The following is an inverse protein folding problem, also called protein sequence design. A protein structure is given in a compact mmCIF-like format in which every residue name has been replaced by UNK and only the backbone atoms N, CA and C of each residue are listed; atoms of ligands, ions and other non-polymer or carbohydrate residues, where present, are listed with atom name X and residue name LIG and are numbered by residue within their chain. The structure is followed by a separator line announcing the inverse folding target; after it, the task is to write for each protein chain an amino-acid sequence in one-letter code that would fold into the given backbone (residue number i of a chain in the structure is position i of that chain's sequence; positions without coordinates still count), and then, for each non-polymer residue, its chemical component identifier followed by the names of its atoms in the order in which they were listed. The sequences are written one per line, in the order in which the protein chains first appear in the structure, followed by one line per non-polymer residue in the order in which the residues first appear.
data_IF_659236771175
#
_entry.id   IF_659236771175
#
_cell.length_a   1.000
_cell.length_b   1.000
_cell.length_c   1.000
_cell.angle_alpha   90.00
_cell.angle_beta   90.00
_cell.angle_gamma   90.00
#
_symmetry.space_group_name_H-M   'P 1'
#
loop_
_entity.id
_entity.type
_entity.pdbx_description
1 polymer ?
#
# COMPACT_ATOMS: atom_id res chain seq x y z
N UNK A 1 19.56 -29.23 32.48
CA UNK A 1 19.24 -28.86 31.04
C UNK A 1 19.62 -27.16 31.17
N UNK A 2 20.54 -26.82 30.13
CA UNK A 2 20.73 -25.30 29.80
C UNK A 2 20.17 -25.12 28.80
N UNK A 3 19.57 -24.09 29.26
CA UNK A 3 18.45 -23.05 28.56
C UNK A 3 19.54 -21.99 27.38
N UNK A 4 19.85 -22.73 26.50
CA UNK A 4 20.77 -22.39 25.65
C UNK A 4 20.33 -21.11 25.26
N UNK A 5 20.89 -19.90 25.54
CA UNK A 5 20.15 -18.55 25.80
C UNK A 5 20.48 -18.13 24.42
N UNK A 6 20.41 -18.45 23.12
CA UNK A 6 20.16 -17.82 21.73
C UNK A 6 18.78 -16.70 21.61
N UNK A 7 19.51 -15.98 21.84
CA UNK A 7 18.68 -14.70 21.22
C UNK A 7 17.57 -15.08 19.50
N UNK A 8 16.90 -15.34 20.07
CA UNK A 8 15.66 -15.00 19.36
C UNK A 8 16.05 -14.51 17.44
N UNK A 9 15.96 -15.04 16.49
CA UNK A 9 16.42 -14.28 14.85
C UNK A 9 15.18 -13.16 14.80
N UNK A 10 15.34 -12.14 14.01
CA UNK A 10 14.17 -11.07 13.52
C UNK A 10 13.28 -11.46 13.30
N UNK A 11 13.49 -12.80 12.27
CA UNK A 11 12.49 -13.65 11.33
C UNK A 11 11.33 -14.29 12.35
N UNK A 12 12.05 -15.02 14.01
CA UNK A 12 11.18 -15.73 14.71
C UNK A 12 10.72 -14.22 15.57
N UNK A 13 11.15 -13.33 16.08
CA UNK A 13 10.45 -12.11 16.51
C UNK A 13 9.17 -11.97 16.18
N UNK A 14 9.15 -11.63 14.51
CA UNK A 14 7.91 -11.22 13.69
C UNK A 14 7.33 -12.25 13.41
N UNK A 15 7.75 -13.49 13.20
CA UNK A 15 6.50 -14.39 13.12
C UNK A 15 5.63 -14.29 14.21
N UNK A 16 6.46 -14.24 15.55
CA UNK A 16 5.44 -14.56 16.94
C UNK A 16 4.66 -13.37 16.77
N UNK A 17 5.21 -12.08 16.93
CA UNK A 17 3.98 -11.01 16.79
C UNK A 17 3.07 -11.14 15.84
N UNK A 18 3.20 -12.08 14.76
CA UNK A 18 1.56 -11.95 13.22
C UNK A 18 1.05 -13.08 13.81
N UNK A 19 1.43 -13.82 14.36
CA UNK A 19 1.20 -15.19 15.23
C UNK A 19 -0.21 -14.74 16.53
N UNK A 20 0.09 -13.41 17.11
CA UNK A 20 -1.04 -13.03 18.01
C UNK A 20 -1.51 -12.10 17.28
N UNK A 21 -1.38 -11.42 16.16
CA UNK A 21 -2.29 -10.59 15.34
C UNK A 21 -3.44 -10.81 15.32
N UNK A 22 -3.92 -9.86 15.81
CA UNK A 22 -5.98 -9.98 15.63
C UNK A 22 -6.10 -10.09 14.19
N UNK A 23 -6.98 -10.66 13.81
CA UNK A 23 -7.69 -11.21 12.57
C UNK A 23 -8.23 -10.14 12.06
N UNK A 24 -9.29 -10.13 10.76
CA UNK A 24 -10.58 -9.30 10.48
C UNK A 24 -11.52 -9.70 11.34
N UNK A 25 -12.10 -8.52 11.26
CA UNK A 25 -13.56 -8.59 12.34
C UNK A 25 -14.73 -8.95 11.22
N UNK A 26 -15.28 -10.50 11.37
CA UNK A 26 -16.39 -10.98 10.66
C UNK A 26 -17.31 -10.52 10.29
N UNK A 27 -17.73 -9.87 12.19
CA UNK A 27 -19.26 -9.60 11.97
C UNK A 27 -19.47 -7.95 11.34
N UNK A 28 -18.17 -7.50 11.41
CA UNK A 28 -18.04 -5.81 10.49
C UNK A 28 -18.61 -6.11 8.69
N UNK A 29 -17.46 -7.14 8.41
CA UNK A 29 -17.39 -7.29 7.48
C UNK A 29 -18.51 -8.47 7.04
N UNK A 30 -19.79 -9.18 7.56
CA UNK A 30 -20.64 -9.63 7.20
C UNK A 30 -22.04 -8.98 7.54
N UNK A 31 -22.04 -7.60 8.56
CA UNK A 31 -22.81 -6.39 7.95
C UNK A 31 -22.69 -5.58 6.97
N UNK A 32 -21.92 -5.43 6.62
CA UNK A 32 -21.43 -4.72 5.57
C UNK A 32 -21.78 -5.69 4.14
N UNK A 33 -21.87 -6.67 4.52
CA UNK A 33 -21.56 -7.69 3.17
C UNK A 33 -23.61 -7.58 2.71
N UNK A 34 -24.21 -7.63 4.12
CA UNK A 34 -25.55 -7.58 4.39
C UNK A 34 -26.68 -6.76 3.46
N UNK A 35 -25.96 -5.62 3.91
CA UNK A 35 -26.58 -4.48 3.67
C UNK A 35 -26.37 -3.63 1.81
N UNK A 36 -24.97 -4.26 1.51
CA UNK A 36 -24.32 -4.04 -0.18
C UNK A 36 -25.71 -4.92 -0.83
N UNK A 37 -25.99 -6.22 -0.12
CA UNK A 37 -26.96 -6.78 -0.96
C UNK A 37 -28.21 -6.31 -0.67
N UNK A 38 -28.92 -5.30 -0.18
CA UNK A 38 -29.82 -4.68 0.38
C UNK A 38 -30.38 -3.01 -0.29
N UNK A 39 -28.89 -2.57 -0.37
CA UNK A 39 -29.33 -1.49 -1.29
C UNK A 39 -30.01 -1.10 -2.67
N UNK A 40 -30.42 0.20 -2.83
CA UNK A 40 -31.18 0.46 -3.96
C UNK A 40 -30.31 0.54 -5.48
N UNK A 41 -29.82 -1.32 -5.45
CA UNK A 41 -29.67 -1.27 -6.96
C UNK A 41 -29.18 -2.36 -6.92
N UNK A 42 -29.25 -2.79 -8.63
CA UNK A 42 -28.93 -4.69 -8.50
C UNK A 42 -27.79 -4.99 -7.85
N UNK A 43 -27.77 -6.34 -7.03
CA UNK A 43 -26.87 -6.84 -6.20
C UNK A 43 -25.76 -7.04 -7.03
N UNK A 44 -24.33 -6.74 -6.42
CA UNK A 44 -23.15 -7.38 -7.11
C UNK A 44 -22.81 -6.07 -7.89
N UNK A 45 -23.53 -5.04 -8.23
CA UNK A 45 -23.35 -4.41 -9.72
C UNK A 45 -22.25 -3.10 -9.73
N UNK A 46 -21.60 -2.78 -8.17
CA UNK A 46 -20.17 -2.86 -8.02
C UNK A 46 -19.43 -3.58 -7.79
N UNK A 47 -19.19 -4.80 -7.99
CA UNK A 47 -18.21 -5.80 -7.76
C UNK A 47 -17.48 -5.34 -6.65
N UNK A 48 -15.93 -4.57 -7.33
CA UNK A 48 -14.78 -4.43 -6.51
C UNK A 48 -15.02 -3.57 -5.66
N UNK A 49 -16.29 -2.45 -5.72
CA UNK A 49 -16.25 -1.99 -4.92
C UNK A 49 -16.81 -1.96 -3.50
N UNK A 50 -17.62 -3.15 -3.97
CA UNK A 50 -18.40 -3.67 -2.60
C UNK A 50 -17.65 -4.37 -1.89
N UNK A 51 -16.69 -5.33 -2.64
CA UNK A 51 -15.42 -6.23 -1.60
C UNK A 51 -14.60 -5.12 -1.38
N UNK A 52 -14.70 -3.99 -1.46
CA UNK A 52 -13.60 -3.02 -0.53
C UNK A 52 -14.41 -2.56 -0.14
N UNK A 53 -15.48 -2.26 0.49
CA UNK A 53 -16.47 -1.70 1.39
C UNK A 53 -16.36 -2.53 2.60
N UNK A 54 -16.51 -4.48 2.18
CA UNK A 54 -16.49 -5.25 3.02
C UNK A 54 -14.95 -5.46 3.97
N UNK A 55 -13.81 -5.21 2.87
CA UNK A 55 -12.46 -5.30 3.60
C UNK A 55 -12.09 -4.51 4.54
N UNK A 56 -12.85 -2.71 4.12
CA UNK A 56 -12.47 -1.96 4.80
C UNK A 56 -13.37 -1.83 6.44
N UNK A 57 -14.19 -2.32 6.56
CA UNK A 57 -15.41 -2.42 7.33
C UNK A 57 -14.81 -3.76 8.34
N UNK A 58 -14.11 -5.24 7.90
CA UNK A 58 -13.24 -5.37 8.52
C UNK A 58 -12.01 -4.92 8.98
N UNK A 59 -11.80 -4.24 8.59
CA UNK A 59 -10.06 -4.07 9.07
C UNK A 59 -10.22 -3.08 10.12
N UNK A 60 -11.40 -1.69 9.44
CA UNK A 60 -11.71 -0.66 10.53
C UNK A 60 -12.55 -1.26 12.01
N UNK A 61 -13.17 -2.59 12.06
CA UNK A 61 -14.09 -2.98 12.88
C UNK A 61 -15.57 -2.31 13.18
N UNK A 62 -15.73 -1.87 11.78
CA UNK A 62 -17.25 -1.24 12.10
C UNK A 62 -17.76 -1.42 10.89
N UNK A 63 -19.58 -1.24 10.85
CA UNK A 63 -19.96 -1.81 10.56
C UNK A 63 -20.37 -0.59 9.19
N UNK A 64 -20.07 0.72 9.73
CA UNK A 64 -20.08 1.99 9.19
C UNK A 64 -18.75 2.38 8.39
N UNK A 65 -18.21 1.50 7.43
CA UNK A 65 -16.85 1.91 7.09
C UNK A 65 -16.58 3.14 6.99
N UNK A 66 -15.48 3.97 6.71
CA UNK A 66 -15.41 5.13 6.06
C UNK A 66 -13.95 5.42 5.99
N UNK A 67 -13.26 6.48 4.73
CA UNK A 67 -12.32 6.86 4.75
C UNK A 67 -12.46 8.85 5.13
N UNK A 68 -12.24 8.73 6.38
CA UNK A 68 -11.66 10.30 6.90
C UNK A 68 -11.04 10.79 7.27
N UNK A 69 -9.88 9.81 7.95
CA UNK A 69 -8.19 10.02 8.26
C UNK A 69 -7.58 9.21 7.23
N UNK A 70 -7.46 9.66 6.31
CA UNK A 70 -6.16 8.56 5.67
C UNK A 70 -4.72 9.74 6.04
N UNK A 71 -4.31 8.59 6.60
CA UNK A 71 -2.66 8.67 6.58
C UNK A 71 -1.40 8.36 5.64
N UNK A 72 -0.67 9.04 5.16
CA UNK A 72 0.62 9.51 4.18
C UNK A 72 1.65 8.95 5.09
N UNK A 73 2.87 8.04 5.21
CA UNK A 73 4.10 7.87 5.50
C UNK A 73 5.25 7.80 4.19
N UNK A 74 6.18 8.55 4.45
CA UNK A 74 6.92 7.97 3.10
C UNK A 74 8.49 7.97 4.30
N UNK A 75 8.94 7.15 3.65
CA UNK A 75 10.25 6.82 3.89
C UNK A 75 11.93 7.08 3.25
N UNK A 76 13.10 8.28 3.71
CA UNK A 76 13.66 8.87 2.75
C UNK A 76 15.22 7.95 3.46
N UNK A 77 15.71 7.25 2.38
CA UNK A 77 16.90 6.76 2.80
C UNK A 77 17.58 6.83 1.31
N UNK A 78 19.13 6.91 1.66
CA UNK A 78 20.35 6.97 0.62
C UNK A 78 20.67 5.58 0.66
N UNK A 79 20.93 4.67 -1.02
CA UNK A 79 21.14 3.58 -1.14
C UNK A 79 23.41 3.42 -1.91
N UNK A 80 24.17 3.15 -1.57
CA UNK A 80 24.98 2.99 -1.82
C UNK A 80 25.40 2.48 -3.29
N UNK A 81 24.55 1.76 -3.76
CA UNK A 81 24.27 1.17 -4.98
C UNK A 81 24.17 2.53 -6.34
N UNK A 82 23.67 3.80 -5.71
CA UNK A 82 23.03 4.75 -6.75
C UNK A 82 24.42 5.46 -7.45
N UNK A 83 25.56 5.47 -6.59
CA UNK A 83 27.24 5.65 -7.37
C UNK A 83 27.24 4.90 -8.34
N UNK A 84 26.88 3.64 -8.72
CA UNK A 84 27.58 2.87 -9.49
C UNK A 84 26.75 3.24 -11.06
N UNK A 85 25.54 4.53 -11.01
CA UNK A 85 25.00 5.10 -12.15
C UNK A 85 23.61 4.05 -12.38
N UNK A 86 23.36 3.78 -11.58
CA UNK A 86 21.76 2.81 -11.50
C UNK A 86 20.46 3.63 -11.44
N UNK A 87 20.78 4.82 -11.38
CA UNK A 87 19.80 5.90 -11.82
C UNK A 87 19.94 6.62 -12.20
N UNK A 88 18.54 7.32 -13.21
CA UNK A 88 19.14 8.69 -14.19
C UNK A 88 19.23 10.20 -13.41
N UNK A 89 18.84 10.10 -12.07
CA UNK A 89 19.67 11.01 -11.36
C UNK A 89 20.41 10.71 -10.28
N UNK A 90 21.50 11.64 -10.20
CA UNK A 90 22.35 11.87 -9.07
C UNK A 90 22.10 11.48 -7.74
N UNK A 91 22.80 10.71 -6.42
CA UNK A 91 22.62 10.46 -4.89
C UNK A 91 21.93 11.37 -4.12
N UNK A 92 22.25 12.99 -4.77
CA UNK A 92 21.75 14.36 -3.95
C UNK A 92 20.48 14.35 -3.99
N UNK A 93 19.94 13.57 -5.09
CA UNK A 93 18.41 13.88 -5.53
C UNK A 93 17.35 13.57 -4.32
N UNK A 94 17.88 12.54 -3.25
CA UNK A 94 17.35 11.70 -2.93
C UNK A 94 17.19 13.25 -1.05
N UNK A 95 18.11 13.79 -0.90
CA UNK A 95 18.42 15.03 0.33
C UNK A 95 17.18 15.88 -0.40
N UNK A 96 17.43 16.89 -1.22
CA UNK A 96 16.47 17.38 -2.09
C UNK A 96 15.28 16.89 -2.05
N UNK A 97 14.91 15.62 -2.24
CA UNK A 97 12.82 15.47 -2.38
C UNK A 97 12.59 14.98 -0.62
N UNK A 98 13.32 14.86 -0.05
CA UNK A 98 13.13 14.81 1.45
C UNK A 98 12.57 16.29 2.11
N UNK A 99 13.54 17.43 1.69
CA UNK A 99 13.33 18.70 1.58
C UNK A 99 11.92 18.91 1.24
N UNK A 100 11.65 18.87 0.08
CA UNK A 100 10.51 18.80 -1.26
C UNK A 100 9.73 18.30 -0.43
N UNK A 101 9.10 17.35 -0.06
CA UNK A 101 7.96 16.55 0.74
C UNK A 101 7.89 17.18 2.35
N UNK A 102 8.63 17.27 2.70
CA UNK A 102 8.44 18.38 4.29
C UNK A 102 7.92 19.69 4.08
N UNK A 103 9.05 20.17 2.90
CA UNK A 103 7.64 21.61 2.49
C UNK A 103 6.53 21.70 1.55
N UNK A 104 6.08 20.15 1.56
CA UNK A 104 4.62 20.08 0.99
C UNK A 104 4.50 20.62 -0.52
N UNK A 105 5.73 20.66 -1.68
CA UNK A 105 5.67 20.93 -2.79
C UNK A 105 6.04 19.75 -3.70
N UNK A 106 6.17 18.93 -3.07
CA UNK A 106 6.40 17.18 -3.77
C UNK A 106 5.54 16.76 -4.39
N UNK A 107 4.98 15.73 -5.22
CA UNK A 107 4.00 15.48 -5.92
C UNK A 107 3.02 14.39 -4.64
N UNK A 108 3.67 13.91 -3.82
CA UNK A 108 2.92 13.17 -3.00
C UNK A 108 2.24 14.32 -2.01
N UNK A 109 2.99 15.83 -1.56
CA UNK A 109 2.69 16.10 -0.49
C UNK A 109 1.51 17.07 -1.68
N UNK A 110 1.31 17.37 -2.41
CA UNK A 110 0.21 17.77 -2.99
C UNK A 110 -0.99 16.80 -3.47
N UNK A 111 -0.89 15.11 -3.68
CA UNK A 111 -1.64 14.84 -3.88
C UNK A 111 -2.27 14.28 -2.74
N UNK A 112 -1.55 14.20 -1.11
CA UNK A 112 -1.71 14.08 0.09
C UNK A 112 -2.81 15.16 0.27
N UNK A 113 -2.51 16.16 -0.21
CA UNK A 113 -3.47 17.17 0.54
C UNK A 113 -4.89 17.20 -0.61
N UNK A 114 -4.97 17.12 -1.60
CA UNK A 114 -6.10 16.57 -2.45
C UNK A 114 -6.88 15.78 -2.28
N UNK A 115 -6.81 14.79 -1.59
CA UNK A 115 -7.68 13.32 -0.88
C UNK A 115 -7.33 13.85 0.68
N UNK A 116 -7.38 14.99 0.90
CA UNK A 116 -7.02 15.40 2.62
C UNK A 116 -6.12 14.08 3.44
N UNK A 117 -5.55 13.20 3.11
CA UNK A 117 -4.55 12.86 3.98
C UNK A 117 -3.39 13.57 4.66
N UNK A 118 -3.00 13.29 5.83
CA UNK A 118 -1.85 13.87 6.42
C UNK A 118 -1.01 12.91 6.01
N UNK A 119 0.59 13.38 6.00
CA UNK A 119 1.66 12.95 4.93
C UNK A 119 2.56 13.48 6.34
N UNK A 120 3.77 12.41 6.77
CA UNK A 120 4.79 12.31 7.42
C UNK A 120 6.00 11.55 6.64
N UNK A 121 7.17 12.40 6.67
CA UNK A 121 8.49 12.34 5.88
C UNK A 121 9.43 11.94 7.25
N UNK A 122 9.63 10.52 7.19
CA UNK A 122 10.73 9.91 8.07
C UNK A 122 11.83 9.68 7.51
N UNK A 123 12.88 10.22 7.88
CA UNK A 123 14.40 10.20 7.38
C UNK A 123 14.76 9.10 8.29
N UNK A 124 15.60 8.42 7.37
CA UNK A 124 15.63 6.40 7.90
C UNK A 124 17.35 6.36 7.15
N UNK A 125 17.71 7.53 7.11
CA UNK A 125 19.33 7.39 6.40
C UNK A 125 19.76 8.48 5.52
N UNK A 126 18.39 9.37 5.20
CA UNK A 126 19.70 10.49 3.84
C UNK A 126 21.15 11.16 4.70
N UNK A 127 22.00 10.70 3.91
CA UNK A 127 23.24 11.24 4.25
C UNK A 127 24.40 9.83 4.81
N UNK A 128 23.21 8.86 5.01
CA UNK A 128 24.14 7.64 5.64
C UNK A 128 23.63 6.00 3.73
N UNK A 129 24.38 6.45 3.36
CA UNK A 129 23.83 5.41 2.57
C UNK A 129 24.32 3.92 2.76
N UNK A 130 23.45 2.93 2.17
CA UNK A 130 23.89 1.49 2.71
C UNK A 130 25.00 1.15 1.81
N UNK A 131 25.45 -0.16 2.45
CA UNK A 131 26.52 -0.92 2.01
C UNK A 131 25.80 -1.06 0.16
N UNK A 132 27.16 -1.43 -0.55
CA UNK A 132 27.08 -1.91 -1.91
C UNK A 132 26.38 -2.84 -1.89
N UNK A 133 25.00 -3.05 -1.92
CA UNK A 133 24.31 -4.15 -2.14
C UNK A 133 24.94 -5.31 -2.90
N UNK A 134 25.88 -5.53 -3.90
CA UNK A 134 26.31 -6.47 -4.93
C UNK A 134 27.32 -7.26 -3.97
N UNK A 135 27.99 -6.31 -3.29
CA UNK A 135 29.38 -6.25 -2.64
C UNK A 135 29.50 -6.77 -1.64
N UNK A 136 28.22 -6.30 -0.26
CA UNK A 136 28.33 -5.79 0.86
C UNK A 136 26.82 -6.22 1.43
N UNK A 137 26.62 -6.70 2.72
CA UNK A 137 24.92 -6.79 2.71
C UNK A 137 24.83 -4.71 3.35
N UNK A 138 23.50 -4.43 2.19
CA UNK A 138 23.20 -3.55 2.32
C UNK A 138 23.28 -3.17 3.45
N UNK A 139 22.91 -3.56 4.97
CA UNK A 139 22.49 -2.87 6.55
C UNK A 139 22.86 -3.88 7.09
N UNK A 140 23.99 -3.29 8.11
CA UNK A 140 24.45 -4.54 9.27
C UNK A 140 23.09 -4.60 10.32
N UNK A 141 23.36 -5.59 10.74
CA UNK A 141 22.17 -6.53 11.61
C UNK A 141 21.45 -5.01 12.33
N UNK A 142 22.62 -4.19 13.26
CA UNK A 142 21.81 -2.98 14.53
C UNK A 142 21.12 -2.22 13.65
N UNK A 143 21.63 -1.62 11.98
CA UNK A 143 21.03 -0.84 11.39
C UNK A 143 19.72 -1.00 11.13
N UNK A 144 19.52 -2.21 10.21
CA UNK A 144 18.14 -3.25 10.31
C UNK A 144 17.75 -3.00 11.35
N UNK A 145 17.80 -3.61 12.02
CA UNK A 145 16.81 -3.39 13.14
C UNK A 145 16.00 -1.71 14.07
N UNK A 146 17.23 -1.10 13.96
CA UNK A 146 16.50 0.39 14.05
C UNK A 146 15.86 1.25 12.98
N UNK A 147 16.04 0.85 11.90
CA UNK A 147 15.26 1.24 10.95
C UNK A 147 13.68 0.25 10.46
N UNK A 148 13.59 -0.66 11.09
CA UNK A 148 12.23 -1.38 11.12
C UNK A 148 11.82 -0.82 12.18
N UNK A 149 12.20 -0.99 13.41
CA UNK A 149 11.60 0.03 14.92
C UNK A 149 11.13 1.24 14.60
N UNK A 150 12.04 2.27 13.65
CA UNK A 150 11.80 3.37 13.09
C UNK A 150 10.33 3.08 12.34
N UNK A 151 9.84 2.80 11.58
CA UNK A 151 8.74 1.88 10.82
C UNK A 151 7.62 1.87 11.33
N UNK A 152 7.73 0.83 12.67
CA UNK A 152 6.56 0.32 13.57
C UNK A 152 6.41 2.01 14.30
N UNK A 153 7.44 2.53 15.04
CA UNK A 153 6.93 3.99 15.94
C UNK A 153 6.40 4.84 14.89
N UNK A 154 6.45 5.20 13.59
CA UNK A 154 6.05 6.06 12.89
C UNK A 154 4.45 5.79 12.67
N UNK A 155 3.83 4.14 13.31
CA UNK A 155 2.61 4.61 12.85
C UNK A 155 2.14 3.87 14.41
N UNK A 156 3.04 3.77 14.84
CA UNK A 156 1.75 2.96 16.61
C UNK A 156 1.08 4.04 17.07
N UNK A 157 1.09 5.23 16.87
CA UNK A 157 0.49 6.45 17.46
C UNK A 157 -0.27 7.17 16.66
N UNK A 158 -0.19 6.67 15.21
CA UNK A 158 -1.15 6.92 13.75
C UNK A 158 -2.40 7.41 14.21
N UNK A 159 -3.38 8.52 14.43
CA UNK A 159 -4.59 8.78 14.07
C UNK A 159 -4.58 8.73 12.63
N UNK A 160 -5.41 7.36 12.45
CA UNK A 160 -5.42 7.11 10.85
C UNK A 160 -6.71 5.86 10.90
N UNK A 161 -7.85 5.94 9.92
CA UNK A 161 -7.99 4.67 9.42
C UNK A 161 -8.01 4.25 7.71
N UNK A 162 -7.02 4.66 7.45
CA UNK A 162 -6.65 4.39 6.32
C UNK A 162 -4.89 4.69 5.99
N UNK A 163 -3.71 3.56 6.01
CA UNK A 163 -2.57 4.18 5.97
C UNK A 163 -2.73 3.61 4.63
N UNK A 164 -1.09 4.49 3.95
CA UNK A 164 -0.62 4.91 3.20
C UNK A 164 0.52 5.12 3.16
N UNK A 165 1.83 3.97 2.62
CA UNK A 165 3.23 3.90 2.74
C UNK A 165 3.78 4.61 1.05
N UNK A 166 5.25 5.27 1.86
CA UNK A 166 5.82 5.65 0.22
C UNK A 166 7.11 5.52 0.73
N UNK A 167 8.03 5.79 -0.17
CA UNK A 167 9.23 5.84 0.08
C UNK A 167 9.92 7.04 -1.00
N UNK A 168 11.55 7.22 -1.03
CA UNK A 168 12.11 8.07 -1.28
C UNK A 168 13.58 7.82 -1.34
N UNK A 169 14.30 7.00 -2.60
CA UNK A 169 15.59 6.66 -2.23
C UNK A 169 16.44 6.61 -3.97
N UNK A 170 16.79 7.68 -4.07
CA UNK A 170 18.01 7.28 -5.49
C UNK A 170 18.74 6.05 -5.53
N UNK A 171 18.07 4.91 -6.65
CA UNK A 171 18.60 3.53 -6.47
C UNK A 171 17.71 2.63 -6.14
N UNK A 172 16.47 2.90 -5.61
CA UNK A 172 16.10 2.02 -4.30
C UNK A 172 15.16 0.64 -5.12
N UNK A 173 15.06 1.78 -6.75
CA UNK A 173 14.40 0.07 -7.43
C UNK A 173 15.45 -0.69 -8.04
N UNK A 174 16.86 -0.58 -7.72
CA UNK A 174 17.50 -1.24 -7.83
C UNK A 174 17.41 -2.55 -6.98
N UNK A 175 17.77 -1.92 -5.54
CA UNK A 175 17.56 -3.09 -4.13
C UNK A 175 16.05 -3.48 -4.43
N UNK A 176 14.71 -3.23 -4.60
CA UNK A 176 13.76 -3.71 -4.65
C UNK A 176 14.05 -4.93 -5.72
N UNK A 177 14.87 -4.91 -6.90
CA UNK A 177 15.02 -5.79 -7.83
C UNK A 177 15.59 -6.97 -7.48
N UNK A 178 16.85 -6.83 -6.52
CA UNK A 178 17.34 -7.42 -6.07
C UNK A 178 16.76 -7.96 -5.02
N UNK A 179 15.81 -7.52 -3.73
CA UNK A 179 14.69 -8.66 -3.08
C UNK A 179 13.47 -9.20 -3.94
N UNK A 180 12.89 -8.53 -4.77
CA UNK A 180 12.16 -9.32 -5.74
C UNK A 180 12.74 -11.03 -6.21
N UNK A 181 14.19 -10.55 -7.16
CA UNK A 181 14.67 -11.47 -7.63
C UNK A 181 15.06 -12.77 -6.44
N UNK A 182 15.86 -12.07 -5.70
CA UNK A 182 15.73 -13.66 -4.71
C UNK A 182 14.57 -14.13 -3.91
N UNK A 183 14.34 -13.37 -3.54
CA UNK A 183 12.86 -14.08 -2.85
C UNK A 183 12.10 -14.66 -4.02
N UNK A 184 11.44 -14.45 -4.96
CA UNK A 184 10.96 -15.41 -5.73
C UNK A 184 11.57 -16.16 -7.06
N UNK A 185 12.67 -16.30 -6.54
CA UNK A 185 13.50 -17.23 -7.42
C UNK A 185 13.75 -16.95 -9.02
N UNK A 186 13.56 -15.91 -9.52
CA UNK A 186 13.52 -15.21 -10.76
C UNK A 186 15.08 -14.62 -10.94
N UNK A 187 15.00 -14.60 -12.45
CA UNK A 187 16.32 -13.93 -12.78
C UNK A 187 16.63 -12.38 -12.50
N UNK A 188 18.01 -11.46 -12.69
CA UNK A 188 17.70 -10.06 -12.64
C UNK A 188 16.87 -9.44 -13.79
N UNK A 189 17.06 -10.44 -14.90
CA UNK A 189 16.31 -9.76 -16.25
C UNK A 189 14.55 -9.74 -16.05
N UNK A 190 14.04 -10.35 -15.08
CA UNK A 190 12.71 -10.86 -15.07
C UNK A 190 12.66 -9.67 -13.99
N UNK A 191 13.44 -8.99 -12.68
CA UNK A 191 12.83 -8.14 -12.16
C UNK A 191 13.38 -7.24 -12.11
N UNK A 192 13.91 -6.54 -12.78
CA UNK A 192 14.37 -5.47 -13.18
C UNK A 192 13.71 -4.48 -14.21
N UNK A 193 13.45 -3.45 -14.29
CA UNK A 193 13.10 -2.16 -15.19
C UNK A 193 13.94 -0.96 -14.79
N UNK A 194 13.65 -0.26 -15.46
CA UNK A 194 14.12 1.06 -15.97
C UNK A 194 13.99 2.12 -14.80
N UNK A 195 13.46 1.90 -14.09
CA UNK A 195 12.78 2.78 -12.64
C UNK A 195 12.44 3.85 -13.23
N UNK A 196 12.63 5.31 -12.50
CA UNK A 196 12.73 6.68 -13.51
C UNK A 196 13.27 6.75 -14.59
N UNK A 197 13.92 5.77 -15.64
CA UNK A 197 14.30 5.95 -16.93
C UNK A 197 15.57 6.36 -17.23
N UNK A 198 16.25 5.22 -16.42
CA UNK A 198 17.56 5.00 -16.89
C UNK A 198 17.75 4.78 -18.44
N UNK A 199 18.98 4.90 -19.18
CA UNK A 199 18.79 4.26 -20.53
C UNK A 199 20.09 3.41 -20.85
N UNK A 200 19.98 2.18 -21.81
CA UNK A 200 20.41 0.72 -21.99
C UNK A 200 21.75 0.87 -21.00
N UNK A 201 22.55 1.62 -20.89
CA UNK A 201 23.62 1.69 -20.16
C UNK A 201 23.11 1.47 -18.67
N UNK A 202 22.78 2.53 -18.22
CA UNK A 202 21.99 2.12 -16.89
C UNK A 202 21.59 1.47 -16.44
N UNK A 203 20.19 0.53 -17.38
CA UNK A 203 19.73 -0.62 -17.28
C UNK A 203 20.87 -1.81 -17.18
N UNK A 204 21.84 -1.98 -17.62
CA UNK A 204 22.76 -2.94 -17.58
C UNK A 204 23.86 -3.27 -16.40
N UNK A 205 24.03 -1.76 -15.79
CA UNK A 205 24.50 -1.53 -14.68
C UNK A 205 23.46 -2.20 -13.69
N UNK A 206 22.30 -2.01 -13.56
CA UNK A 206 21.13 -2.32 -12.52
C UNK A 206 21.46 -3.74 -12.59
N UNK A 207 20.86 -3.91 -14.16
CA UNK A 207 20.79 -5.72 -14.00
C UNK A 207 22.57 -6.48 -13.25
N UNK A 208 23.49 -5.75 -13.87
CA UNK A 208 24.82 -6.66 -13.16
C UNK A 208 24.93 -6.34 -11.36
N UNK A 209 24.38 -5.20 -11.28
CA UNK A 209 24.16 -5.10 -9.77
C UNK A 209 22.81 -5.89 -9.30
N UNK A 210 21.67 -6.43 -9.45
CA UNK A 210 21.09 -7.27 -9.47
C UNK A 210 21.18 -8.80 -9.19
N UNK A 211 22.02 -9.21 -10.38
CA UNK A 211 22.47 -10.43 -10.64
C UNK A 211 23.48 -10.72 -9.04
N UNK A 212 24.82 -9.89 -9.37
CA UNK A 212 25.78 -9.77 -8.23
C UNK A 212 25.18 -9.85 -6.94
N UNK A 213 24.03 -9.69 -6.36
CA UNK A 213 23.55 -8.99 -5.40
C UNK A 213 22.43 -10.74 -4.96
N UNK A 214 21.98 -11.02 -6.08
CA UNK A 214 21.12 -12.58 -6.08
C UNK A 214 22.36 -13.97 -5.70
N UNK A 215 23.09 -13.77 -6.63
CA UNK A 215 24.35 -14.43 -6.36
C UNK A 215 24.79 -14.66 -4.98
N UNK A 216 25.39 -13.28 -4.33
CA UNK A 216 25.63 -13.17 -3.05
C UNK A 216 24.99 -13.61 -1.78
N UNK A 217 23.64 -13.48 -2.06
CA UNK A 217 22.66 -13.50 -0.80
C UNK A 217 22.08 -14.99 -1.13
N UNK A 218 22.01 -15.63 -2.18
CA UNK A 218 21.88 -16.75 -2.28
C UNK A 218 20.35 -16.92 -2.12
N UNK A 219 19.66 -18.26 -1.26
CA UNK A 219 18.92 -18.70 -0.41
C UNK A 219 19.06 -18.08 1.28
N UNK A 220 18.22 -17.06 1.76
CA UNK A 220 18.18 -16.56 3.37
C UNK A 220 17.01 -16.69 3.19
N UNK A 221 16.66 -16.31 5.05
CA UNK A 221 15.26 -16.08 5.45
C UNK A 221 14.65 -14.76 5.00
N UNK A 222 13.65 -14.13 4.80
CA UNK A 222 13.19 -13.11 4.04
C UNK A 222 13.32 -11.64 4.70
N UNK A 223 13.42 -11.73 5.94
CA UNK A 223 13.97 -10.47 6.40
C UNK A 223 15.95 -10.29 6.36
N UNK A 224 16.64 -11.32 6.40
CA UNK A 224 17.55 -11.41 5.99
C UNK A 224 18.05 -10.78 4.42
N UNK A 225 16.69 -11.60 3.36
CA UNK A 225 17.13 -10.53 2.01
C UNK A 225 17.19 -9.32 2.38
N UNK A 226 16.20 -8.88 2.71
CA UNK A 226 15.37 -7.49 3.17
C UNK A 226 16.82 -6.72 3.62
N UNK A 227 17.21 -7.71 4.63
CA UNK A 227 18.73 -7.14 5.31
C UNK A 227 19.96 -6.79 3.93
N UNK A 228 20.12 -7.56 3.38
CA UNK A 228 21.46 -7.57 3.13
C UNK A 228 21.44 -7.25 1.45
N UNK A 229 20.20 -7.13 0.72
CA UNK A 229 19.60 -6.19 -0.40
C UNK A 229 18.49 -5.29 -0.71
N UNK A 230 18.15 -4.67 0.52
CA UNK A 230 17.16 -3.80 0.49
C UNK A 230 17.66 -2.61 0.68
N UNK A 231 16.85 -1.67 1.57
CA UNK A 231 17.57 -0.51 1.74
C UNK A 231 16.40 0.04 3.17
N UNK A 232 17.53 1.28 3.84
CA UNK A 232 16.81 1.24 5.67
C UNK A 232 15.56 1.90 5.27
N UNK A 233 14.85 2.53 4.00
CA UNK A 233 13.64 3.05 3.90
C UNK A 233 12.58 1.45 3.87
N UNK A 234 13.31 0.96 3.37
CA UNK A 234 12.92 -0.81 2.99
C UNK A 234 12.47 -1.51 4.42
N UNK A 235 13.36 -1.54 4.71
CA UNK A 235 13.47 -2.32 6.23
C UNK A 235 12.17 -1.24 7.17
N UNK A 236 11.94 0.31 6.93
CA UNK A 236 11.18 0.81 7.66
C UNK A 236 9.49 0.94 7.65
N UNK A 237 9.35 0.06 6.18
CA UNK A 237 8.37 -0.09 5.39
C UNK A 237 7.65 -1.13 5.55
N UNK A 238 8.66 -2.15 5.93
CA UNK A 238 8.46 -3.75 6.63
C UNK A 238 7.98 -3.58 8.13
N UNK A 239 8.46 -2.59 9.08
CA UNK A 239 8.23 -2.44 10.30
C UNK A 239 6.94 -1.62 10.35
N UNK A 240 6.55 -1.07 9.64
CA UNK A 240 5.23 0.24 9.20
C UNK A 240 4.28 -0.78 9.24
N UNK A 241 4.31 -1.46 8.14
CA UNK A 241 3.85 -2.88 8.08
C UNK A 241 3.53 -3.61 8.60
N UNK A 242 3.87 -4.12 9.52
CA UNK A 242 4.06 -4.77 10.78
C UNK A 242 2.67 -3.95 11.90
N UNK A 243 3.42 -3.20 12.14
CA UNK A 243 2.36 -2.31 13.33
C UNK A 243 1.02 -1.96 12.59
N UNK A 244 0.82 -1.50 11.52
CA UNK A 244 -0.46 -1.43 10.64
C UNK A 244 -1.06 -2.59 10.97
N UNK A 245 -0.22 -4.07 10.59
CA UNK A 245 -1.11 -4.83 11.34
C UNK A 245 -1.56 -5.56 12.45
N UNK A 246 -0.86 -5.13 13.48
CA UNK A 246 -0.52 -5.68 14.99
C UNK A 246 -2.51 -4.46 14.83
N UNK A 247 -2.08 -3.51 14.84
CA UNK A 247 -3.28 -2.26 14.78
C UNK A 247 -4.85 -2.68 14.11
N UNK A 248 -4.60 -3.63 12.99
CA UNK A 248 -6.13 -3.54 12.19
C UNK A 248 -6.00 -2.14 11.72
N UNK A 249 -5.24 -1.84 11.18
CA UNK A 249 -5.39 -0.11 10.26
C UNK A 249 -5.23 -1.05 9.00
N UNK A 250 -6.26 -0.62 8.27
CA UNK A 250 -6.20 -1.28 6.56
C UNK A 250 -4.98 -0.30 5.72
N UNK A 251 -4.22 -0.92 4.96
CA UNK A 251 -3.30 -0.33 4.51
C UNK A 251 -3.20 -0.62 2.74
N UNK A 252 -3.18 0.57 1.99
CA UNK A 252 -2.99 0.54 0.63
C UNK A 252 -1.35 1.05 0.35
N UNK A 253 -0.99 -0.37 -0.45
CA UNK A 253 0.54 -0.74 -1.51
C UNK A 253 0.34 0.24 -1.97
N UNK A 254 1.72 1.18 -2.79
CA UNK A 254 1.59 2.04 -3.35
C UNK A 254 2.95 0.84 -4.59
N UNK A 255 3.63 1.34 -5.10
CA UNK A 255 4.36 0.62 -6.29
C UNK A 255 5.08 -0.39 -6.17
N UNK A 256 6.35 -0.45 -6.69
CA UNK A 256 7.09 -1.61 -6.40
C UNK A 256 7.78 -1.89 -5.35
N UNK A 257 8.81 -0.92 -4.93
CA UNK A 257 9.51 -0.47 -3.96
C UNK A 257 8.97 -0.90 -3.03
N UNK A 258 7.34 -0.19 -2.45
CA UNK A 258 6.69 -0.75 -1.43
C UNK A 258 6.10 -2.19 -1.08
N UNK A 259 6.16 -3.01 -2.62
CA UNK A 259 5.65 -4.01 -2.33
C UNK A 259 6.45 -4.90 -2.17
N UNK A 260 8.01 -4.59 -3.12
CA UNK A 260 8.92 -5.66 -2.90
C UNK A 260 9.80 -5.18 -0.88
N UNK A 261 9.70 -4.05 -0.37
CA UNK A 261 9.69 -3.99 0.94
C UNK A 261 9.03 -5.12 2.04
N UNK A 262 7.64 -5.08 1.30
CA UNK A 262 6.63 -5.73 2.48
C UNK A 262 6.65 -7.58 2.31
N UNK A 263 6.66 -7.63 0.94
CA UNK A 263 6.73 -9.14 0.68
C UNK A 263 7.76 -10.11 1.55
N UNK A 264 8.79 -10.00 2.15
CA UNK A 264 9.36 -10.46 3.06
C UNK A 264 8.04 -11.08 4.33
N UNK A 265 7.51 -10.20 4.67
CA UNK A 265 6.40 -10.54 5.68
C UNK A 265 5.16 -11.45 5.49
N UNK A 266 4.58 -11.27 4.07
CA UNK A 266 3.58 -12.91 3.55
C UNK A 266 4.33 -13.99 3.18
N UNK A 267 5.81 -13.90 3.00
CA UNK A 267 6.35 -15.34 2.92
C UNK A 267 6.82 -15.81 4.00
N UNK A 268 7.12 -14.70 5.28
CA UNK A 268 7.20 -15.30 6.46
C UNK A 268 6.10 -16.31 7.41
N UNK A 269 4.90 -15.58 7.49
CA UNK A 269 3.87 -15.49 8.13
C UNK A 269 2.77 -15.53 6.99
N UNK A 270 2.04 -16.43 6.71
CA UNK A 270 1.02 -16.22 5.27
C UNK A 270 -0.02 -15.21 6.23
N UNK A 271 -1.00 -14.79 5.46
CA UNK A 271 -1.94 -13.23 6.16
C UNK A 271 -1.11 -12.44 6.88
N UNK A 272 -0.08 -12.24 7.01
CA UNK A 272 1.12 -11.05 7.60
C UNK A 272 0.43 -9.77 6.72
N UNK A 273 -0.11 -9.87 5.16
CA UNK A 273 -0.42 -8.41 4.45
C UNK A 273 -1.88 -8.67 4.09
N UNK A 274 -2.99 -9.56 5.04
CA UNK A 274 -3.85 -9.27 5.13
C UNK A 274 -4.96 -7.82 5.40
N UNK A 275 -4.66 -7.15 5.87
CA UNK A 275 -5.18 -5.48 5.94
C UNK A 275 -5.04 -4.84 4.73
N UNK A 276 -3.80 -5.46 3.69
CA UNK A 276 -3.44 -4.77 2.47
C UNK A 276 -4.30 -4.94 1.32
N UNK A 277 -4.56 -3.37 0.58
CA UNK A 277 -4.59 -3.66 -1.15
C UNK A 277 -3.88 -2.98 -1.94
N UNK A 278 -3.47 -3.32 -2.85
CA UNK A 278 -2.81 -3.02 -3.65
C UNK A 278 -3.41 -1.98 -4.58
N UNK A 279 -2.44 -0.43 -4.18
CA UNK A 279 -3.49 0.70 -5.13
C UNK A 279 -3.56 1.16 -6.58
N UNK A 280 -2.29 0.09 -6.61
CA UNK A 280 -2.03 0.56 -7.91
C UNK A 280 -1.13 -0.37 -8.56
N UNK A 281 -1.23 -0.74 -10.16
CA UNK A 281 0.16 -1.62 -10.91
C UNK A 281 1.29 -0.71 -11.51
N UNK A 282 2.42 -0.99 -11.13
CA UNK A 282 3.38 0.05 -11.56
C UNK A 282 3.97 -0.84 -12.39
N UNK A 283 4.58 0.12 -13.64
CA UNK A 283 5.33 -0.29 -14.85
C UNK A 283 6.77 -0.91 -14.48
N UNK A 284 7.05 -1.48 -13.20
CA UNK A 284 8.05 -2.16 -12.80
C UNK A 284 7.72 -3.85 -13.51
N UNK A 285 8.97 -4.40 -13.85
CA UNK A 285 8.47 -5.83 -14.49
C UNK A 285 7.89 -6.46 -13.21
N UNK A 286 9.37 -6.61 -12.15
CA UNK A 286 8.99 -7.16 -10.70
C UNK A 286 8.16 -6.97 -9.72
N UNK A 287 7.32 -5.84 -9.94
CA UNK A 287 6.11 -5.48 -9.51
C UNK A 287 4.84 -6.30 -9.75
N UNK A 288 4.52 -6.51 -10.93
CA UNK A 288 3.96 -7.67 -11.27
C UNK A 288 3.65 -9.49 -10.75
N UNK A 289 4.77 -9.65 -10.83
CA UNK A 289 5.24 -10.89 -10.23
C UNK A 289 5.12 -10.75 -8.75
N UNK A 290 5.63 -9.67 -7.84
CA UNK A 290 5.00 -9.83 -6.47
C UNK A 290 3.53 -9.73 -6.05
N UNK A 291 2.41 -8.74 -6.81
CA UNK A 291 1.17 -8.63 -6.82
C UNK A 291 0.43 -10.17 -6.76
N UNK A 292 1.18 -10.77 -8.22
CA UNK A 292 0.51 -12.90 -8.30
C UNK A 292 0.94 -12.66 -7.43
N UNK A 293 1.76 -13.36 -6.97
CA UNK A 293 2.38 -13.95 -5.63
C UNK A 293 2.25 -13.88 -4.25
N UNK A 294 1.59 -12.35 -4.32
CA UNK A 294 0.76 -11.78 -2.60
C UNK A 294 -0.44 -12.22 -2.76
N UNK A 295 -1.36 -12.27 -4.14
CA UNK A 295 -2.49 -12.85 -4.28
C UNK A 295 -3.31 -11.33 -4.66
N UNK A 296 -2.52 -10.19 -4.92
CA UNK A 296 -3.12 -8.76 -4.58
C UNK A 296 -3.25 -8.22 -6.13
N UNK A 297 -4.23 -8.35 -6.36
CA UNK A 297 -4.99 -7.33 -7.82
C UNK A 297 -4.90 -6.12 -7.15
N UNK A 298 -4.36 -5.09 -8.62
CA UNK A 298 -4.17 -3.68 -8.56
C UNK A 298 -5.48 -2.93 -8.66
N UNK A 299 -5.81 -1.98 -7.98
CA UNK A 299 -6.66 -0.82 -7.76
C UNK A 299 -6.58 -0.45 -9.42
N UNK A 300 -5.64 0.02 -9.14
CA UNK A 300 -5.43 1.20 -11.11
C UNK A 300 -4.03 0.74 -11.76
N UNK A 301 -4.32 0.38 -12.90
CA UNK A 301 -3.47 0.04 -13.84
C UNK A 301 -2.91 1.94 -14.87
N UNK A 302 -2.32 2.67 -14.59
CA UNK A 302 -2.46 3.96 -15.08
C UNK A 302 -0.71 4.12 -15.54
N UNK A 303 0.11 3.14 -15.57
CA UNK A 303 1.77 2.89 -16.63
C UNK A 303 2.68 3.84 -15.39
N UNK A 304 1.97 4.73 -14.06
CA UNK A 304 2.60 4.90 -13.05
C UNK A 304 4.10 4.46 -12.50
N UNK A 305 5.13 5.12 -12.59
CA UNK A 305 6.33 4.90 -12.21
C UNK A 305 7.16 5.57 -11.00
N UNK A 306 6.50 6.15 -10.61
CA UNK A 306 6.91 7.36 -9.40
C UNK A 306 7.45 7.20 -8.45
N UNK A 307 6.63 6.23 -7.55
CA UNK A 307 6.88 6.26 -6.12
C UNK A 307 6.21 7.11 -5.25
N UNK A 308 7.04 7.33 -4.06
CA UNK A 308 6.68 8.40 -3.08
C UNK A 308 4.93 8.27 -3.16
N UNK A 309 4.69 7.15 -2.33
CA UNK A 309 3.19 6.67 -2.23
C UNK A 309 1.97 7.40 -3.26
N UNK A 310 2.49 8.09 -4.42
CA UNK A 310 1.70 8.34 -5.62
C UNK A 310 0.57 7.08 -6.27
N UNK A 311 0.68 6.65 -6.40
CA UNK A 311 -0.36 5.37 -6.69
C UNK A 311 -1.41 5.18 -5.91
N UNK A 312 -0.73 4.83 -4.89
CA UNK A 312 -1.48 4.73 -3.47
C UNK A 312 -2.67 5.99 -3.21
N UNK A 313 -2.23 6.96 -3.46
CA UNK A 313 -2.80 7.92 -2.77
C UNK A 313 -4.05 8.44 -4.09
N UNK A 314 -3.42 7.99 -5.27
CA UNK A 314 -4.52 7.83 -6.80
C UNK A 314 -5.93 7.14 -6.29
N UNK A 315 -5.81 5.79 -5.62
CA UNK A 315 -6.63 4.67 -5.40
C UNK A 315 -7.49 5.12 -3.69
N UNK A 316 -7.26 6.20 -3.22
CA UNK A 316 -7.89 6.87 -1.97
C UNK A 316 -9.26 7.14 -1.86
N UNK A 317 -9.99 8.02 -3.33
CA UNK A 317 -11.13 7.75 -3.61
C UNK A 317 -11.76 7.19 -3.82
N UNK A 318 -11.22 6.06 -4.50
CA UNK A 318 -12.01 4.65 -4.85
C UNK A 318 -12.59 3.95 -3.27
N UNK A 319 -11.08 4.35 -2.55
CA UNK A 319 -11.97 3.57 -1.07
C UNK A 319 -13.01 4.44 -0.60
N UNK A 320 -13.38 5.71 -0.48
CA UNK A 320 -14.00 6.45 -0.07
C UNK A 320 -15.31 6.48 -0.73
N UNK A 321 -15.56 5.90 -1.75
CA UNK A 321 -16.73 5.95 -3.08
C UNK A 321 -16.99 4.58 -2.70
N UNK A 322 -16.36 3.44 -2.36
CA UNK A 322 -16.41 1.79 -1.84
C UNK A 322 -17.10 2.16 -0.97
N UNK A 323 -16.96 3.14 0.29
CA UNK A 323 -17.57 3.04 1.73
C UNK A 323 -18.60 3.75 1.22
N UNK A 324 -18.99 4.84 0.78
CA UNK A 324 -20.21 5.70 0.82
C UNK A 324 -21.15 5.13 -0.24
N UNK A 325 -20.70 4.01 -0.83
CA UNK A 325 -21.61 3.34 -1.57
C UNK A 325 -22.43 2.17 -0.78
N UNK A 326 -21.98 2.28 0.14
CA UNK A 326 -22.52 1.26 0.80
C UNK A 326 -23.39 1.75 2.07
N UNK A 327 -22.35 2.91 2.72
CA UNK A 327 -22.85 3.42 3.94
C UNK A 327 -24.12 4.37 3.56
N UNK A 328 -24.32 5.29 2.83
CA UNK A 328 -25.00 6.25 2.27
C UNK A 328 -26.07 5.92 0.80
N UNK A 329 -25.97 4.87 0.40
CA UNK A 329 -27.06 4.59 -0.76
C UNK A 329 -28.25 4.33 0.90
N UNK A 330 -29.30 3.99 0.28
CA UNK A 330 -30.53 3.89 1.21
C UNK A 330 -30.32 2.41 0.65
N UNK A 331 -31.14 1.70 1.24
CA UNK A 331 -31.89 0.29 0.91
C UNK A 331 -33.11 0.48 0.70
N UNK A 332 -33.83 -0.80 -0.40
CA UNK A 332 -34.99 -1.14 -0.48
C UNK A 332 -35.53 -0.55 0.52
N UNK A 333 -36.40 -0.85 1.89
CA UNK A 333 -36.68 -1.31 2.60
C UNK A 333 -37.01 0.47 3.19
N UNK A 334 -35.22 1.23 3.78
CA UNK A 334 -35.19 2.56 3.73
C UNK A 334 -36.18 3.47 2.61
N UNK A 335 -36.24 2.77 1.32
CA UNK A 335 -36.72 3.59 0.42
C UNK A 335 -38.00 3.27 0.38
N UNK A 336 -38.53 2.55 1.09
CA UNK A 336 -40.20 2.04 1.08
C UNK A 336 -40.94 1.00 0.12
N UNK A 337 -39.62 0.26 -0.41
CA UNK A 337 -39.72 -0.57 -1.41
C UNK A 337 -39.71 -1.67 -0.87
N UNK A 338 -41.26 -2.59 -0.51
CA UNK A 338 -40.94 -3.80 0.29
C UNK A 338 -40.66 -4.88 -0.72
N UNK A 339 -40.10 -4.88 -2.08
CA UNK A 339 -39.26 -5.98 -2.46
C UNK A 339 -38.01 -6.00 -2.84
N UNK A 340 -36.76 -6.59 -2.71
CA UNK A 340 -35.12 -7.01 -2.41
C UNK A 340 -35.94 -7.21 -4.41
N UNK A 341 -34.66 -7.63 -4.82
CA UNK A 341 -33.85 -7.96 -5.96
C UNK A 341 -34.64 -8.96 -6.36
N UNK A 342 -35.08 -9.72 -5.63
CA UNK A 342 -35.36 -11.06 -6.24
C UNK A 342 -37.39 -11.60 -6.82
N UNK A 343 -37.45 -9.77 -6.17
CA UNK A 343 -38.98 -10.07 -6.49
C UNK A 343 -39.62 -8.82 -7.81
N UNK A 344 -38.54 -8.86 -8.51
CA UNK A 344 -39.20 -7.92 -9.60
C UNK A 344 -38.69 -9.43 -11.01
N UNK A 345 -39.92 -9.71 -11.01
CA UNK A 345 -40.03 -10.52 -12.08
C UNK A 345 -39.97 -9.69 -13.31
N UNK A 346 -39.46 -10.39 -14.50
CA UNK A 346 -39.88 -9.98 -15.84
C UNK A 346 -40.80 -9.15 -15.75
N UNK A 347 -40.78 -7.81 -16.61
CA UNK A 347 -41.90 -6.80 -16.89
C UNK A 347 -43.48 -7.37 -17.37
N UNK A 348 -44.12 -8.00 -16.69
CA UNK A 348 -45.33 -8.40 -17.01
C UNK A 348 -46.39 -7.41 -17.46
N UNK A 349 -46.46 -6.99 -18.75
CA UNK A 349 -47.18 -6.15 -19.48
C UNK A 349 -48.93 -5.98 -18.72
N UNK A 350 -48.72 -5.30 -17.15
CA UNK A 350 -50.11 -4.65 -17.11
C UNK A 350 -50.01 -3.12 -16.16
N UNK A 351 -50.72 -2.61 -16.66
CA UNK A 351 -50.18 -1.10 -16.15
C UNK A 351 -50.60 -0.54 -14.76
N UNK A 352 -49.89 -0.69 -14.17
CA UNK A 352 -50.00 -0.04 -12.77
C UNK A 352 -49.50 1.83 -12.57
N UNK A 353 -50.88 2.32 -12.62
CA UNK A 353 -50.47 3.52 -12.25
C UNK A 353 -49.70 3.87 -11.23
N UNK A 354 -48.78 4.67 -11.73
CA UNK A 354 -47.56 5.31 -10.32
C UNK A 354 -48.58 6.24 -9.40
N UNK A 355 -48.45 5.97 -8.03
CA UNK A 355 -49.12 7.00 -7.42
C UNK A 355 -48.73 8.23 -7.64
N UNK A 356 -49.85 9.24 -7.69
CA UNK A 356 -49.14 10.84 -7.51
C UNK A 356 -48.07 11.18 -6.62
N UNK A 357 -46.66 11.84 -7.31
CA UNK A 357 -45.77 12.59 -6.89
C UNK A 357 -46.01 13.28 -5.44
N UNK A 358 -45.55 13.48 -4.30
CA UNK A 358 -45.78 14.80 -3.38
C UNK A 358 -44.98 15.47 -4.05
N UNK A 359 -45.45 16.83 -4.33
CA UNK A 359 -44.91 17.83 -4.66
C UNK A 359 -43.72 18.26 -4.15
N UNK A 360 -42.65 18.55 -5.29
CA UNK A 360 -41.06 18.74 -4.48
C UNK A 360 -41.51 20.05 -3.55
N UNK A 361 -40.29 19.73 -2.40
CA UNK A 361 -39.81 21.18 -1.38
C UNK A 361 -38.35 21.28 -2.71
N UNK A 362 -39.04 23.27 -3.23
CA UNK A 362 -37.58 24.03 -3.89
C UNK A 362 -36.35 23.75 -2.97
N UNK A 363 -35.31 23.37 -3.63
CA UNK A 363 -33.76 23.87 -3.53
C UNK A 363 -34.07 25.39 -3.33
N UNK A 364 -33.42 25.35 -2.34
CA UNK A 364 -32.58 27.28 -2.27
C UNK A 364 -32.19 27.73 -3.64
N UNK A 365 -32.09 28.44 -4.20
CA UNK A 365 -31.52 29.30 -5.43
C UNK A 365 -29.98 29.52 -4.83
N UNK A 366 -28.87 29.23 -5.60
CA UNK A 366 -27.68 29.68 -4.98
C UNK A 366 -27.55 31.34 -5.67
N UNK A 367 -27.24 32.39 -4.32
CA UNK A 367 -27.27 33.64 -5.08
C UNK A 367 -25.63 33.72 -5.76
N UNK A 368 -25.57 35.12 -6.50
CA UNK A 368 -24.70 35.62 -7.55
C UNK A 368 -23.53 35.85 -6.19
N UNK A 369 -22.51 35.38 -6.93
CA UNK A 369 -20.91 35.37 -5.94
C UNK A 369 -20.68 36.96 -6.72
N UNK A 370 -20.15 37.90 -5.90
CA UNK A 370 -19.60 38.81 -6.16
C UNK A 370 -18.08 38.55 -6.16
N UNK A 371 -17.83 39.15 -7.10
CA UNK A 371 -15.93 39.11 -7.96
C UNK A 371 -15.30 40.28 -7.05
N UNK A 372 -14.32 39.72 -6.32
CA UNK A 372 -12.75 40.42 -6.28
C UNK A 372 -12.23 39.69 -6.18
#
# INVERSE_FOLDING_TARGET
MADDGRRATMDEEVVALLAGAPGPDGRAAAAVAERAGQILRPAGALARLDELAVWLAAWQGTEGPAVRRPAVVVFAADHGVAVEGVSAYPPEVTAAMLKALREGVATASVLARHVGATLDVVDVGVGEPTGALAREPALGTARFRACFEAGRRAVAWLDADLLVLGEMGIGNTTAAAAVTAILLGRSAQASTGRGTGVDDAGLARKLAAVEAARLRVGTAPPLEVLRQAGGAELAALAGAALEARLRRLPLVLDGFVVTAALAPLELLHPGALANTVAGHRSAEPGHLALLERLGKPPLLDLGMRLGEASGALAAVPLLRLAAAAVTEVATFTEWGLDTGPANIGPAGSEGGSLPAGRKGGSLPAAGPGETR
#
